data_IF_791810688299
#
_entry.id   IF_791810688299
#
_cell.length_a   1.000
_cell.length_b   1.000
_cell.length_c   1.000
_cell.angle_alpha   90.00
_cell.angle_beta   90.00
_cell.angle_gamma   90.00
#
_symmetry.space_group_name_H-M   'P 1'
#
loop_
_entity.id
_entity.type
_entity.pdbx_description
1 polymer ?
#
# COMPACT_ATOMS: atom_id res chain seq x y z
N UNK A 1 -12.16 45.26 18.43
CA UNK A 1 -13.17 43.80 18.10
C UNK A 1 -12.79 43.64 16.54
N UNK A 2 -11.70 43.44 16.43
CA UNK A 2 -11.21 42.57 15.20
C UNK A 2 -12.37 41.81 14.43
N UNK A 3 -12.90 41.90 13.20
CA UNK A 3 -13.81 41.22 12.36
C UNK A 3 -13.31 40.08 12.16
N UNK A 4 -13.77 39.16 12.84
CA UNK A 4 -13.01 37.46 12.76
C UNK A 4 -13.51 37.16 11.25
N UNK A 5 -12.61 37.86 10.77
CA UNK A 5 -13.19 36.85 8.87
C UNK A 5 -13.24 35.31 8.54
N UNK A 6 -14.29 35.41 8.39
CA UNK A 6 -15.16 33.89 8.23
C UNK A 6 -14.25 33.07 7.24
N UNK A 7 -14.33 32.18 7.00
CA UNK A 7 -13.61 30.92 5.87
C UNK A 7 -14.60 31.38 4.95
N UNK A 8 -16.01 31.67 4.96
CA UNK A 8 -16.22 32.42 3.57
C UNK A 8 -15.85 33.46 2.91
N UNK A 9 -14.62 34.33 3.50
CA UNK A 9 -13.82 35.32 3.34
C UNK A 9 -12.83 34.95 2.78
N UNK A 10 -12.34 35.42 1.78
CA UNK A 10 -10.98 35.29 1.29
C UNK A 10 -9.97 36.12 2.13
N UNK A 11 -9.10 34.94 2.86
CA UNK A 11 -8.09 36.04 3.67
C UNK A 11 -7.21 36.84 3.10
N UNK A 12 -6.18 36.62 1.44
CA UNK A 12 -5.40 36.90 0.68
C UNK A 12 -5.72 35.97 -0.74
N UNK A 13 -5.00 37.45 -2.07
CA UNK A 13 -5.37 36.85 -3.33
C UNK A 13 -4.70 35.38 -3.66
N UNK A 14 -4.19 35.11 -2.88
CA UNK A 14 -3.38 33.43 -3.02
C UNK A 14 -4.55 32.29 -2.66
N UNK A 15 -5.72 32.78 -1.80
CA UNK A 15 -6.74 31.59 -1.57
C UNK A 15 -7.42 31.53 -2.61
N UNK A 16 -7.95 30.33 -2.66
CA UNK A 16 -8.77 29.07 -3.79
C UNK A 16 -10.06 28.81 -2.71
N UNK A 17 -11.30 29.20 -3.35
CA UNK A 17 -12.48 28.39 -3.09
C UNK A 17 -12.18 26.62 -2.78
N UNK A 18 -12.56 26.27 -2.08
CA UNK A 18 -12.46 24.74 -1.68
C UNK A 18 -14.03 24.04 -1.99
N UNK A 19 -13.89 22.66 -2.21
CA UNK A 19 -15.25 22.02 -2.26
C UNK A 19 -16.95 23.01 -1.35
N UNK A 20 -16.78 23.51 -0.62
CA UNK A 20 -17.85 23.91 -0.17
C UNK A 20 -18.07 25.30 0.05
N UNK A 21 -16.66 26.06 -0.71
CA UNK A 21 -16.65 27.41 -1.08
C UNK A 21 -16.27 28.20 0.10
N UNK A 22 -15.74 27.71 0.87
CA UNK A 22 -14.38 27.80 1.95
C UNK A 22 -13.28 28.55 1.17
N UNK A 23 -12.23 29.62 1.78
CA UNK A 23 -11.56 30.13 0.66
C UNK A 23 -10.25 29.31 1.99
N UNK A 24 -9.41 28.41 1.05
CA UNK A 24 -8.17 27.62 1.54
C UNK A 24 -6.68 27.92 0.55
N UNK A 25 -5.71 27.74 1.07
CA UNK A 25 -4.36 27.81 -0.04
C UNK A 25 -4.37 26.71 -0.73
N UNK A 26 -3.57 26.52 -1.65
CA UNK A 26 -3.72 25.65 -2.92
C UNK A 26 -2.43 25.03 -2.28
N UNK A 27 -2.30 23.60 -2.13
CA UNK A 27 -1.76 22.90 -2.05
C UNK A 27 -0.44 23.12 -2.57
N UNK A 28 1.01 22.94 -2.71
CA UNK A 28 2.16 22.95 -3.47
C UNK A 28 1.94 21.66 -4.54
N UNK A 29 2.35 21.67 -5.53
CA UNK A 29 1.89 20.14 -6.22
C UNK A 29 3.09 19.43 -6.55
N UNK A 30 4.43 19.38 -5.83
CA UNK A 30 5.51 18.62 -5.09
C UNK A 30 4.40 17.68 -3.98
N UNK A 31 3.93 18.76 -2.90
CA UNK A 31 3.32 18.22 -1.95
C UNK A 31 1.31 17.28 -2.39
N UNK A 32 1.19 18.04 -3.39
CA UNK A 32 0.10 17.17 -4.06
C UNK A 32 0.17 15.70 -4.17
N UNK A 33 1.77 15.23 -5.63
CA UNK A 33 2.25 14.53 -5.81
C UNK A 33 2.63 13.34 -4.29
N UNK A 34 2.81 14.05 -3.48
CA UNK A 34 2.95 12.73 -2.28
C UNK A 34 1.70 12.63 -1.68
N UNK A 35 0.71 13.46 -1.45
CA UNK A 35 -0.14 13.13 -1.41
C UNK A 35 -1.26 11.60 -2.11
N UNK A 36 -1.07 12.23 -3.60
CA UNK A 36 -1.12 10.99 -4.52
C UNK A 36 -0.75 9.98 -4.65
N UNK A 37 0.76 9.51 -4.13
CA UNK A 37 1.42 8.62 -4.23
C UNK A 37 0.89 7.58 -2.59
N UNK A 38 0.56 8.43 -2.04
CA UNK A 38 0.08 7.81 -0.30
C UNK A 38 -1.11 7.11 -0.56
N UNK A 39 -2.22 8.13 -1.25
CA UNK A 39 -3.71 8.07 -0.91
C UNK A 39 -4.63 7.53 -2.51
N UNK A 40 -3.73 7.78 -3.73
CA UNK A 40 -4.18 7.57 -4.96
C UNK A 40 -5.31 8.23 -5.31
N UNK A 41 -6.61 8.06 -6.07
CA UNK A 41 -7.46 8.97 -6.48
C UNK A 41 -8.79 7.86 -6.64
N UNK A 42 -8.45 6.45 -5.78
CA UNK A 42 -9.42 5.22 -6.27
C UNK A 42 -10.90 5.71 -4.90
N UNK A 43 -11.93 5.69 -5.03
CA UNK A 43 -13.55 6.06 -4.46
C UNK A 43 -13.15 7.07 -4.42
N UNK A 44 -12.43 8.22 -5.53
CA UNK A 44 -12.68 9.95 -5.17
C UNK A 44 -12.46 10.15 -3.50
N UNK A 45 -13.14 11.76 -3.35
CA UNK A 45 -13.43 12.28 -2.17
C UNK A 45 -14.66 11.97 -1.87
N UNK A 46 -15.09 12.54 -0.21
CA UNK A 46 -16.50 12.74 -0.32
C UNK A 46 -17.46 13.90 -1.41
N UNK A 47 -16.11 14.88 -1.55
CA UNK A 47 -16.60 15.67 -2.61
C UNK A 47 -16.25 15.75 -4.31
N UNK A 48 -15.20 14.78 -4.33
CA UNK A 48 -14.52 14.47 -5.38
C UNK A 48 -14.56 13.10 -6.12
N UNK A 49 -15.22 13.42 -7.23
CA UNK A 49 -15.78 11.87 -7.92
C UNK A 49 -13.87 11.40 -8.40
N UNK A 50 -13.80 10.49 -8.11
CA UNK A 50 -12.57 9.53 -8.43
C UNK A 50 -11.85 10.23 -9.65
N UNK A 51 -12.59 10.08 -11.14
CA UNK A 51 -11.91 10.23 -12.47
C UNK A 51 -11.70 11.64 -12.44
N UNK A 52 -12.31 12.38 -11.65
CA UNK A 52 -11.67 14.02 -11.32
C UNK A 52 -10.81 14.23 -10.83
N UNK A 53 -10.56 13.51 -9.82
CA UNK A 53 -9.39 13.67 -8.41
C UNK A 53 -8.50 12.70 -9.34
N UNK A 54 -8.66 11.58 -10.52
CA UNK A 54 -7.65 11.39 -11.25
C UNK A 54 -7.02 12.41 -12.02
N UNK A 55 -7.90 13.32 -12.69
CA UNK A 55 -7.28 14.58 -13.49
C UNK A 55 -6.47 15.35 -13.15
N UNK A 56 -7.31 16.01 -12.18
CA UNK A 56 -6.17 17.07 -10.85
C UNK A 56 -4.81 16.74 -10.75
N UNK A 57 -4.78 15.23 -10.41
CA UNK A 57 -3.73 14.72 -9.57
C UNK A 57 -2.44 14.87 -11.44
N UNK A 58 -3.28 14.25 -12.21
CA UNK A 58 -2.86 14.27 -13.45
C UNK A 58 -2.17 15.72 -13.55
N UNK A 59 -2.95 16.48 -13.78
CA UNK A 59 -2.76 17.92 -14.23
C UNK A 59 -1.47 18.58 -13.75
N UNK A 60 -1.51 18.49 -11.79
CA UNK A 60 -0.53 18.74 -10.71
C UNK A 60 1.00 18.09 -11.35
N UNK A 61 0.78 16.83 -11.72
CA UNK A 61 2.27 16.24 -12.08
C UNK A 61 2.98 16.86 -13.61
N UNK A 62 1.76 17.23 -14.28
CA UNK A 62 2.34 17.62 -15.79
C UNK A 62 2.59 18.90 -15.51
N UNK A 63 1.77 19.76 -15.02
CA UNK A 63 2.83 21.24 -14.55
C UNK A 63 4.10 21.01 -14.03
N UNK A 64 4.39 20.27 -12.70
CA UNK A 64 5.75 20.23 -12.27
C UNK A 64 6.83 19.71 -14.09
N UNK A 65 6.12 18.85 -14.63
CA UNK A 65 7.23 18.39 -15.98
C UNK A 65 7.54 20.07 -16.61
N UNK A 66 6.35 20.51 -16.80
CA UNK A 66 6.56 22.01 -17.81
C UNK A 66 7.12 22.99 -16.86
N UNK A 67 6.95 22.74 -15.68
CA UNK A 67 7.70 23.59 -14.68
C UNK A 67 9.69 23.21 -14.84
N UNK A 68 9.58 22.31 -15.21
CA UNK A 68 11.93 21.69 -15.40
C UNK A 68 11.76 20.70 -14.25
N UNK A 69 10.72 20.65 -13.52
CA UNK A 69 11.06 19.37 -12.11
C UNK A 69 11.01 18.16 -12.76
N UNK A 70 10.81 17.28 -13.57
CA UNK A 70 10.41 15.90 -13.94
C UNK A 70 11.51 14.98 -13.19
N UNK A 71 12.42 15.23 -13.33
CA UNK A 71 13.99 14.98 -12.66
C UNK A 71 13.78 14.66 -11.00
N UNK A 72 12.91 15.82 -10.14
CA UNK A 72 12.81 15.46 -9.23
C UNK A 72 11.52 15.00 -9.02
N UNK A 73 10.72 15.25 -9.44
CA UNK A 73 9.20 14.13 -9.59
C UNK A 73 9.61 12.45 -9.87
N UNK A 74 10.82 12.09 -10.64
CA UNK A 74 11.27 10.68 -10.75
C UNK A 74 11.81 10.41 -10.10
N UNK A 75 12.61 10.93 -8.82
CA UNK A 75 13.65 11.13 -7.70
C UNK A 75 12.61 10.34 -6.38
N UNK A 76 11.56 11.64 -6.08
CA UNK A 76 10.41 10.97 -5.55
C UNK A 76 9.51 10.14 -5.87
N UNK A 77 9.52 9.36 -6.41
CA UNK A 77 8.43 8.33 -6.97
C UNK A 77 9.52 7.06 -6.59
N UNK A 78 10.88 6.89 -6.97
CA UNK A 78 12.09 5.67 -6.76
C UNK A 78 12.11 5.99 -5.22
N UNK A 79 12.12 7.31 -4.24
CA UNK A 79 12.49 7.32 -3.15
C UNK A 79 11.04 6.77 -1.85
N UNK A 80 9.98 7.28 -2.50
CA UNK A 80 8.93 6.58 -2.18
C UNK A 80 8.22 5.08 -2.47
N UNK A 81 8.72 4.55 -3.60
CA UNK A 81 8.84 3.03 -4.12
C UNK A 81 9.83 1.93 -3.16
N UNK A 82 10.97 2.90 -3.07
CA UNK A 82 12.10 2.03 -2.73
C UNK A 82 12.56 1.54 -0.90
N UNK A 83 11.79 2.98 -0.63
CA UNK A 83 11.30 2.68 0.92
C UNK A 83 9.87 2.30 1.86
N UNK A 84 9.09 2.34 0.15
CA UNK A 84 7.99 1.47 0.77
C UNK A 84 6.97 2.44 1.55
N UNK A 85 7.19 3.88 0.97
CA UNK A 85 6.39 4.55 2.25
C UNK A 85 4.81 4.56 1.50
N UNK A 86 4.56 4.39 0.35
CA UNK A 86 3.27 4.46 0.03
C UNK A 86 2.32 2.44 -0.10
N UNK A 87 1.09 2.68 0.64
CA UNK A 87 0.71 1.59 0.86
C UNK A 87 0.36 1.02 -0.75
N UNK A 88 -0.62 1.18 -1.45
CA UNK A 88 -0.27 0.94 -3.04
C UNK A 88 0.67 1.60 -3.84
N UNK A 89 1.00 0.60 -5.06
CA UNK A 89 2.01 1.12 -5.81
C UNK A 89 1.41 1.69 -7.05
N UNK A 90 0.09 1.32 -7.49
CA UNK A 90 -0.69 2.18 -8.55
C UNK A 90 -0.30 3.54 -8.85
N UNK A 91 -0.71 4.49 -7.62
CA UNK A 91 -0.35 5.64 -8.04
C UNK A 91 1.36 6.24 -8.46
N UNK A 92 1.93 5.46 -8.11
CA UNK A 92 3.38 5.61 -8.22
C UNK A 92 4.06 5.13 -9.48
N UNK A 93 3.34 3.58 -10.20
CA UNK A 93 3.59 3.19 -11.20
C UNK A 93 2.37 4.38 -12.11
N UNK A 94 1.85 4.96 -11.86
CA UNK A 94 0.77 5.90 -12.87
C UNK A 94 1.79 7.12 -13.37
N UNK A 95 2.41 7.83 -11.86
CA UNK A 95 3.04 8.74 -12.11
C UNK A 95 4.19 8.24 -12.97
N UNK A 96 5.07 7.73 -12.72
CA UNK A 96 5.94 7.15 -13.20
C UNK A 96 5.61 6.87 -14.96
N UNK A 97 4.54 6.32 -15.11
CA UNK A 97 3.80 6.31 -16.95
C UNK A 97 3.71 7.52 -17.11
N UNK A 98 3.13 8.18 -16.96
CA UNK A 98 3.24 9.64 -17.17
C UNK A 98 4.73 10.34 -17.57
N UNK A 99 5.78 10.52 -16.81
CA UNK A 99 7.35 10.90 -16.77
C UNK A 99 7.97 10.35 -18.27
N UNK A 100 7.24 8.88 -17.91
CA UNK A 100 8.27 8.28 -19.71
C UNK A 100 7.38 8.54 -20.56
N UNK A 101 6.47 8.80 -20.61
CA UNK A 101 5.45 9.20 -21.99
C UNK A 101 5.92 11.43 -22.52
N UNK A 102 6.12 11.70 -21.81
CA UNK A 102 6.26 13.47 -21.70
C UNK A 102 7.15 13.62 -22.50
N UNK A 103 6.94 14.96 -22.74
CA UNK A 103 8.03 15.98 -24.14
C UNK A 103 9.69 16.03 -23.61
N UNK A 104 9.64 16.36 -22.36
CA UNK A 104 11.07 16.37 -21.74
C UNK A 104 11.85 15.28 -21.88
N UNK A 105 12.74 15.47 -22.58
CA UNK A 105 13.63 13.94 -22.73
C UNK A 105 14.35 13.76 -21.78
N UNK A 106 15.01 14.62 -20.77
CA UNK A 106 15.75 14.46 -19.21
C UNK A 106 14.66 13.39 -18.60
N UNK A 107 13.37 14.24 -17.86
CA UNK A 107 12.21 13.05 -17.43
C UNK A 107 12.23 11.88 -17.85
N UNK A 108 11.96 11.94 -19.00
CA UNK A 108 12.15 10.30 -19.74
C UNK A 108 12.34 9.46 -19.83
N UNK A 109 14.21 9.92 -19.90
CA UNK A 109 15.61 9.21 -19.45
C UNK A 109 15.54 8.34 -18.05
N UNK A 110 15.20 10.05 -17.01
CA UNK A 110 15.45 9.13 -15.48
C UNK A 110 14.36 8.19 -15.15
N UNK A 111 12.72 8.32 -15.50
CA UNK A 111 11.86 7.67 -15.80
C UNK A 111 12.03 6.16 -16.17
N UNK A 112 12.79 5.94 -17.28
CA UNK A 112 12.89 4.49 -17.75
C UNK A 112 14.33 3.99 -17.15
N UNK A 113 15.15 4.59 -16.34
CA UNK A 113 15.95 4.22 -15.71
C UNK A 113 15.71 3.92 -13.97
N UNK A 114 14.44 4.11 -13.79
CA UNK A 114 14.28 3.79 -12.55
C UNK A 114 12.98 2.83 -12.57
N UNK A 115 12.78 2.24 -13.99
CA UNK A 115 11.43 0.95 -13.93
C UNK A 115 12.52 -0.10 -13.47
N UNK A 116 13.51 -0.58 -13.45
CA UNK A 116 13.28 -1.89 -13.11
C UNK A 116 13.43 -1.95 -11.24
N UNK A 117 13.98 -0.74 -10.64
CA UNK A 117 13.86 -0.03 -9.14
C UNK A 117 12.82 -0.02 -8.94
N UNK A 118 11.61 0.71 -9.74
CA UNK A 118 10.19 1.16 -8.95
C UNK A 118 9.59 -0.37 -9.42
N UNK A 119 9.17 -1.18 -10.46
CA UNK A 119 8.85 -1.87 -11.14
C UNK A 119 9.46 -3.38 -10.48
N UNK A 120 9.23 -3.71 -8.85
CA UNK A 120 9.69 -5.09 -8.65
C UNK A 120 9.87 -6.46 -8.92
N UNK A 121 8.52 -6.31 -8.81
CA UNK A 121 7.62 -7.88 -9.23
C UNK A 121 6.71 -7.59 -10.70
N UNK A 122 6.60 -8.43 -11.16
CA UNK A 122 5.50 -8.81 -12.80
C UNK A 122 4.51 -8.02 -12.81
N UNK A 123 3.74 -7.47 -11.29
CA UNK A 123 2.14 -6.79 -11.33
C UNK A 123 2.63 -5.45 -11.65
N UNK A 124 3.79 -5.33 -10.98
CA UNK A 124 3.98 -3.67 -11.65
C UNK A 124 4.27 -3.31 -12.78
N UNK A 125 5.27 -4.34 -12.96
CA UNK A 125 5.85 -4.06 -14.95
C UNK A 125 4.72 -3.95 -15.89
N UNK A 126 3.31 -5.11 -15.41
CA UNK A 126 2.02 -5.20 -16.09
C UNK A 126 1.08 -3.96 -16.05
N UNK A 127 1.21 -3.21 -14.87
CA UNK A 127 0.35 -2.20 -14.32
C UNK A 127 1.04 -0.87 -14.72
N UNK A 128 2.43 -0.90 -14.93
CA UNK A 128 2.96 0.39 -15.55
C UNK A 128 3.18 0.53 -16.96
N UNK A 129 2.96 -1.10 -17.78
CA UNK A 129 2.56 -1.23 -19.34
C UNK A 129 1.22 -0.73 -19.42
N UNK A 130 0.13 -1.29 -18.51
CA UNK A 130 -1.18 -0.91 -19.04
C UNK A 130 -1.30 0.65 -18.60
N UNK A 131 -0.99 1.19 -17.85
CA UNK A 131 -0.93 2.46 -17.58
C UNK A 131 -0.75 3.37 -19.10
N UNK A 132 0.44 3.29 -19.48
CA UNK A 132 1.19 3.92 -20.28
C UNK A 132 -0.07 3.33 -21.70
N UNK A 133 -0.35 2.46 -21.82
CA UNK A 133 -1.38 2.61 -23.04
C UNK A 133 -2.61 2.91 -23.01
N UNK A 134 -2.99 3.29 -21.75
CA UNK A 134 -4.35 4.24 -21.17
C UNK A 134 -3.94 5.66 -21.43
N UNK A 135 -2.27 6.05 -21.31
CA UNK A 135 -2.23 7.38 -21.61
C UNK A 135 -2.22 7.33 -22.93
N UNK A 136 -1.91 6.78 -23.70
CA UNK A 136 -1.48 6.75 -25.48
C UNK A 136 -2.66 8.01 -26.16
N UNK A 137 -4.02 7.58 -25.60
CA UNK A 137 -4.85 8.55 -26.50
C UNK A 137 -4.61 9.72 -25.90
N UNK A 138 -4.66 9.88 -24.30
CA UNK A 138 -4.37 11.18 -24.05
C UNK A 138 -3.85 12.07 -24.10
N UNK A 139 -2.30 11.35 -23.96
CA UNK A 139 -1.28 12.12 -24.54
C UNK A 139 -0.77 12.24 -25.74
N UNK A 140 -1.57 11.96 -26.77
CA UNK A 140 -0.96 11.44 -28.48
C UNK A 140 -0.10 10.59 -28.98
N UNK A 141 0.80 10.46 -27.80
CA UNK A 141 2.54 9.29 -27.84
C UNK A 141 1.92 7.88 -28.10
N UNK A 142 2.88 7.47 -28.77
CA UNK A 142 3.21 5.96 -29.36
C UNK A 142 3.69 5.54 -28.29
N UNK A 143 3.34 4.08 -27.56
CA UNK A 143 4.24 3.41 -25.91
C UNK A 143 5.49 2.79 -26.80
N UNK A 144 5.25 1.34 -27.66
CA UNK A 144 6.58 1.29 -27.79
C UNK A 144 7.49 1.50 -28.80
N UNK A 145 8.03 2.68 -28.37
CA UNK A 145 9.50 3.28 -28.72
C UNK A 145 10.57 2.18 -28.54
N UNK A 146 11.89 2.65 -28.67
CA UNK A 146 12.85 2.08 -28.70
C UNK A 146 13.47 1.91 -26.92
N UNK A 147 13.11 2.90 -26.66
CA UNK A 147 13.25 3.50 -24.97
C UNK A 147 12.42 1.75 -23.80
N UNK A 148 11.02 2.29 -24.45
CA UNK A 148 10.44 1.13 -23.72
C UNK A 148 10.72 0.38 -23.92
N UNK A 149 11.07 -0.81 -25.21
CA UNK A 149 11.79 -2.19 -25.40
C UNK A 149 12.81 -2.16 -24.87
N UNK A 150 13.92 -1.38 -24.25
CA UNK A 150 14.94 -1.52 -23.96
C UNK A 150 14.75 -1.64 -22.76
N UNK A 151 13.93 -0.79 -21.99
CA UNK A 151 13.34 -0.98 -20.39
C UNK A 151 13.12 -1.98 -19.75
N UNK A 152 12.19 -2.86 -20.88
CA UNK A 152 11.28 -4.51 -20.62
C UNK A 152 12.42 -5.33 -20.46
N UNK A 153 13.76 -5.21 -21.64
CA UNK A 153 14.25 -5.76 -21.95
C UNK A 153 15.67 -5.95 -20.85
N UNK A 154 16.01 -5.08 -20.64
CA UNK A 154 16.54 -4.61 -19.11
C UNK A 154 16.11 -5.08 -17.78
N UNK A 155 14.70 -5.12 -18.14
CA UNK A 155 14.33 -5.43 -16.25
C UNK A 155 14.50 -6.88 -16.51
N UNK A 156 14.23 -7.95 -17.41
CA UNK A 156 14.31 -9.71 -17.35
C UNK A 156 15.75 -9.61 -17.33
N UNK A 157 16.65 -9.21 -18.05
CA UNK A 157 17.83 -9.29 -18.24
C UNK A 157 18.64 -9.16 -17.12
N UNK A 158 18.25 -7.95 -16.04
CA UNK A 158 18.86 -7.61 -14.83
C UNK A 158 18.47 -8.70 -13.46
N UNK A 159 17.86 -9.24 -13.98
CA UNK A 159 17.03 -10.31 -12.89
C UNK A 159 18.31 -11.73 -12.79
N UNK A 160 18.25 -12.33 -11.42
CA UNK A 160 18.55 -13.35 -11.30
C UNK A 160 17.65 -14.53 -12.28
N UNK A 161 17.91 -15.43 -13.03
CA UNK A 161 17.30 -16.54 -13.45
C UNK A 161 16.55 -17.61 -12.89
N UNK A 162 16.54 -17.99 -11.20
CA UNK A 162 15.72 -18.20 -10.89
C UNK A 162 14.41 -17.46 -10.15
N UNK A 163 15.00 -15.82 -10.01
CA UNK A 163 13.40 -15.39 -9.42
C UNK A 163 12.99 -14.80 -10.51
N UNK A 164 14.04 -14.57 -11.76
CA UNK A 164 12.72 -14.66 -13.21
C UNK A 164 11.68 -15.97 -13.09
N UNK A 165 12.04 -17.54 -13.08
CA UNK A 165 11.26 -18.41 -13.10
C UNK A 165 10.22 -18.76 -11.87
N UNK A 166 10.30 -18.31 -11.02
CA UNK A 166 9.77 -18.03 -9.67
C UNK A 166 8.58 -16.80 -10.10
N UNK A 167 8.89 -15.55 -10.66
CA UNK A 167 8.16 -14.58 -11.37
C UNK A 167 7.30 -14.90 -12.18
N UNK A 168 7.77 -15.66 -13.15
CA UNK A 168 6.67 -16.19 -14.57
C UNK A 168 5.48 -17.23 -13.97
N UNK A 169 6.23 -17.88 -12.77
CA UNK A 169 5.34 -19.00 -12.81
C UNK A 169 4.06 -18.53 -11.66
N UNK A 170 4.65 -17.39 -10.74
CA UNK A 170 3.70 -17.26 -9.55
C UNK A 170 2.76 -16.19 -10.12
N UNK A 171 3.41 -14.89 -11.29
CA UNK A 171 2.25 -13.82 -11.82
C UNK A 171 2.19 -14.60 -13.20
N UNK A 172 1.51 -15.30 -13.73
CA UNK A 172 0.96 -15.49 -15.39
C UNK A 172 0.41 -14.43 -15.99
N UNK A 173 -0.23 -13.86 -15.47
CA UNK A 173 -1.38 -12.83 -15.98
C UNK A 173 -1.88 -11.25 -14.96
N UNK A 174 -1.43 -10.50 -15.35
CA UNK A 174 -2.20 -9.49 -14.64
C UNK A 174 -2.40 -8.12 -15.17
N UNK A 175 -3.39 -7.44 -14.49
CA UNK A 175 -3.84 -6.25 -15.24
C UNK A 175 -3.63 -6.18 -16.82
N UNK A 176 -4.74 -7.10 -17.60
CA UNK A 176 -4.69 -7.35 -18.96
C UNK A 176 -3.29 -8.00 -20.09
N UNK A 177 -1.95 -8.15 -18.67
CA UNK A 177 -1.04 -8.63 -20.06
C UNK A 177 -0.38 -9.81 -18.98
N UNK A 178 0.39 -10.30 -20.20
CA UNK A 178 1.02 -11.91 -19.64
C UNK A 178 2.81 -11.63 -20.06
N UNK A 179 3.71 -12.03 -19.86
CA UNK A 179 5.07 -12.09 -19.99
C UNK A 179 5.49 -12.77 -21.25
N UNK A 180 4.68 -13.55 -21.72
CA UNK A 180 4.57 -13.46 -23.21
C UNK A 180 4.42 -12.58 -23.81
N UNK A 181 3.45 -11.58 -23.75
CA UNK A 181 3.13 -10.49 -24.48
C UNK A 181 4.30 -9.19 -24.66
N UNK A 182 4.91 -9.15 -23.66
CA UNK A 182 6.00 -8.31 -23.45
C UNK A 182 7.15 -8.70 -23.96
N UNK A 183 7.74 -10.22 -23.82
CA UNK A 183 8.56 -10.93 -24.72
C UNK A 183 8.69 -10.52 -26.18
N UNK A 184 7.29 -10.69 -26.98
CA UNK A 184 7.15 -10.57 -27.73
C UNK A 184 7.48 -8.88 -28.75
N UNK A 185 6.66 -8.30 -27.61
CA UNK A 185 6.79 -6.23 -27.68
C UNK A 185 8.27 -6.50 -27.55
N UNK A 186 8.72 -6.19 -26.67
CA UNK A 186 10.51 -5.73 -26.72
C UNK A 186 11.23 -6.58 -27.43
N UNK A 187 10.95 -7.93 -28.44
CA UNK A 187 12.18 -8.58 -28.69
C UNK A 187 13.08 -8.56 -28.24
N UNK A 188 12.91 -9.19 -26.71
CA UNK A 188 14.01 -9.57 -26.08
C UNK A 188 14.85 -10.72 -26.63
N UNK A 189 16.61 -10.01 -26.14
CA UNK A 189 17.24 -11.31 -26.40
C UNK A 189 18.01 -11.56 -24.91
N UNK A 190 17.61 -12.96 -24.81
CA UNK A 190 18.24 -13.45 -23.46
C UNK A 190 19.80 -13.23 -23.15
N UNK A 191 20.64 -12.48 -22.12
CA UNK A 191 21.73 -12.42 -21.91
C UNK A 191 22.47 -13.55 -21.51
N UNK A 192 21.50 -14.51 -20.61
CA UNK A 192 22.25 -16.25 -20.24
C UNK A 192 21.34 -17.12 -20.35
N UNK A 193 22.01 -18.07 -20.39
CA UNK A 193 20.79 -19.56 -20.70
C UNK A 193 19.94 -20.14 -20.10
N UNK A 194 19.80 -19.47 -18.71
CA UNK A 194 18.71 -19.40 -17.68
C UNK A 194 17.74 -19.01 -18.26
N UNK A 195 17.94 -17.62 -18.51
CA UNK A 195 16.90 -16.28 -19.37
C UNK A 195 16.62 -17.28 -20.54
N UNK A 196 17.03 -18.03 -21.36
CA UNK A 196 16.99 -18.30 -22.90
C UNK A 196 15.88 -19.67 -22.47
N UNK A 197 16.21 -20.58 -21.27
CA UNK A 197 15.44 -21.51 -20.61
C UNK A 197 13.63 -20.98 -20.52
N UNK A 198 13.93 -20.04 -19.68
CA UNK A 198 12.92 -19.12 -18.86
C UNK A 198 11.54 -18.59 -20.37
N UNK A 199 12.50 -18.00 -21.23
CA UNK A 199 11.78 -17.22 -22.76
C UNK A 199 11.23 -18.19 -23.52
N UNK A 200 11.39 -19.33 -23.43
CA UNK A 200 11.38 -20.32 -24.02
C UNK A 200 10.25 -20.99 -23.33
N UNK A 201 10.07 -21.40 -21.83
CA UNK A 201 9.25 -21.77 -21.23
C UNK A 201 7.86 -20.75 -21.57
N UNK A 202 8.26 -19.64 -21.27
CA UNK A 202 6.83 -18.87 -21.06
C UNK A 202 6.41 -18.76 -22.79
N UNK A 203 7.44 -18.80 -23.56
CA UNK A 203 6.34 -18.71 -25.56
C UNK A 203 6.13 -19.82 -26.14
N UNK A 204 6.68 -20.97 -25.31
CA UNK A 204 6.35 -22.45 -26.28
C UNK A 204 5.73 -23.28 -25.09
N UNK A 205 6.08 -23.30 -23.75
CA UNK A 205 5.85 -24.19 -22.93
C UNK A 205 6.85 -24.90 -22.43
N UNK A 206 5.85 -26.09 -21.38
CA UNK A 206 7.11 -26.85 -21.21
C UNK A 206 7.20 -28.03 -22.07
N UNK A 207 6.84 -28.70 -22.42
CA UNK A 207 7.19 -29.94 -23.62
C UNK A 207 8.20 -29.61 -24.74
N UNK A 208 8.34 -28.21 -25.42
CA UNK A 208 9.18 -27.41 -25.87
C UNK A 208 10.65 -27.41 -25.21
N UNK A 209 10.66 -27.30 -23.61
CA UNK A 209 11.75 -27.03 -23.08
C UNK A 209 12.13 -28.70 -22.73
N UNK A 210 11.66 -29.70 -22.30
CA UNK A 210 11.85 -30.87 -22.19
C UNK A 210 12.86 -31.37 -23.22
N UNK A 211 11.98 -31.08 -24.43
CA UNK A 211 12.84 -31.80 -25.81
C UNK A 211 14.24 -31.11 -26.35
N UNK A 212 13.97 -29.74 -26.19
CA UNK A 212 15.29 -29.05 -25.84
C UNK A 212 15.99 -29.03 -25.14
N UNK A 213 16.27 -29.48 -24.53
CA UNK A 213 17.32 -29.34 -23.42
C UNK A 213 17.53 -30.80 -22.55
N UNK A 214 17.19 -32.03 -23.11
CA UNK A 214 16.95 -33.50 -23.01
C UNK A 214 18.63 -34.27 -22.35
N UNK A 215 19.46 -33.58 -23.73
CA UNK A 215 20.60 -33.90 -23.95
C UNK A 215 21.78 -32.81 -23.77
N UNK A 216 21.44 -31.66 -23.51
CA UNK A 216 22.10 -30.89 -23.36
C UNK A 216 23.58 -31.16 -21.95
N UNK A 217 24.09 -30.39 -22.33
CA UNK A 217 25.28 -30.27 -21.37
C UNK A 217 24.92 -28.60 -20.65
N UNK A 218 24.31 -28.81 -19.48
CA UNK A 218 24.17 -27.97 -18.72
C UNK A 218 24.56 -27.22 -17.24
N UNK A 219 24.96 -26.20 -17.19
CA UNK A 219 25.25 -25.74 -15.83
C UNK A 219 24.53 -26.16 -14.88
N UNK A 220 25.19 -26.14 -13.54
CA UNK A 220 24.48 -26.59 -12.68
C UNK A 220 23.02 -25.93 -11.92
N UNK A 221 23.87 -24.32 -12.73
CA UNK A 221 22.01 -23.60 -11.89
C UNK A 221 21.26 -23.73 -13.14
N UNK A 222 21.01 -23.78 -13.79
CA UNK A 222 19.82 -24.36 -15.74
C UNK A 222 19.34 -25.79 -14.85
N UNK A 223 20.96 -26.56 -14.64
CA UNK A 223 19.86 -27.49 -14.07
C UNK A 223 18.61 -27.92 -12.75
N UNK A 224 18.87 -26.88 -11.69
CA UNK A 224 17.97 -26.50 -10.53
C UNK A 224 17.08 -25.70 -11.36
N UNK A 225 16.92 -24.60 -12.37
CA UNK A 225 15.81 -24.17 -12.50
C UNK A 225 15.58 -25.27 -13.61
N UNK A 226 15.74 -26.14 -14.37
CA UNK A 226 14.31 -27.06 -14.63
C UNK A 226 13.83 -27.91 -13.93
N UNK A 227 14.76 -28.72 -13.34
CA UNK A 227 13.79 -29.24 -11.93
C UNK A 227 13.07 -28.37 -11.65
N UNK A 228 13.17 -27.07 -11.01
CA UNK A 228 11.96 -26.02 -10.64
C UNK A 228 10.91 -25.84 -11.66
N UNK A 229 10.89 -26.10 -13.00
CA UNK A 229 9.91 -25.78 -13.54
C UNK A 229 9.32 -26.89 -13.48
N UNK A 230 9.81 -28.18 -13.83
CA UNK A 230 9.04 -29.42 -13.38
C UNK A 230 8.26 -29.72 -12.17
N UNK A 231 8.73 -29.40 -11.31
CA UNK A 231 7.73 -29.28 -9.82
C UNK A 231 6.69 -28.59 -9.90
N UNK A 232 6.89 -27.41 -10.62
CA UNK A 232 5.71 -26.82 -10.62
C UNK A 232 4.57 -27.01 -11.85
N UNK A 233 5.03 -28.01 -13.09
CA UNK A 233 3.75 -28.66 -13.85
C UNK A 233 3.67 -29.61 -12.98
N UNK A 234 4.57 -30.28 -12.42
CA UNK A 234 4.00 -31.57 -11.86
C UNK A 234 2.98 -31.49 -11.19
N UNK A 235 2.87 -30.25 -9.55
CA UNK A 235 2.06 -29.54 -8.59
C UNK A 235 0.49 -29.24 -9.50
N UNK A 236 0.57 -29.21 -10.99
CA UNK A 236 -0.70 -29.31 -11.42
C UNK A 236 -1.33 -30.27 -12.32
N UNK A 237 -0.48 -31.06 -11.85
CA UNK A 237 -0.91 -33.04 -12.43
C UNK A 237 -1.09 -33.75 -11.29
N UNK A 238 -0.81 -33.80 -10.33
CA UNK A 238 -0.50 -34.60 -8.75
C UNK A 238 -1.73 -33.94 -8.28
N UNK A 239 -2.74 -35.07 -7.79
CA UNK A 239 -4.07 -34.61 -7.15
C UNK A 239 -3.51 -35.71 -4.87
N UNK A 240 -2.54 -36.59 -5.00
CA UNK A 240 -1.71 -36.35 -3.75
C UNK A 240 -1.43 -35.53 -2.75
N UNK A 241 -1.76 -35.31 -1.68
CA UNK A 241 -1.43 -34.75 -0.94
C UNK A 241 -0.08 -34.21 -0.80
N UNK A 242 0.60 -35.69 0.00
CA UNK A 242 2.25 -35.91 0.06
C UNK A 242 2.94 -35.20 -0.86
N UNK A 243 2.85 -35.61 -1.86
CA UNK A 243 3.52 -35.37 -3.25
C UNK A 243 3.62 -33.74 -3.01
N UNK A 244 2.44 -32.71 -2.86
CA UNK A 244 2.12 -31.48 -2.63
C UNK A 244 2.96 -31.37 -1.25
N UNK A 245 2.87 -31.72 -0.77
CA UNK A 245 3.91 -31.29 0.37
C UNK A 245 5.17 -31.23 0.53
N UNK A 246 5.44 -32.41 -0.22
CA UNK A 246 7.36 -32.31 -0.57
C UNK A 246 7.58 -31.48 -1.17
N UNK A 247 6.63 -31.20 -2.68
CA UNK A 247 7.06 -30.09 -3.99
C UNK A 247 7.27 -28.70 -3.22
N UNK A 248 6.58 -28.60 -2.14
CA UNK A 248 6.13 -27.18 -1.06
C UNK A 248 7.61 -27.15 -0.68
N UNK A 249 8.27 -28.21 0.09
CA UNK A 249 8.88 -28.05 1.07
C UNK A 249 10.48 -27.72 0.48
N UNK A 250 10.38 -29.37 -0.63
CA UNK A 250 11.36 -28.77 -1.76
C UNK A 250 12.13 -27.40 -2.50
N UNK A 251 10.66 -27.03 -3.45
CA UNK A 251 11.15 -25.91 -4.42
C UNK A 251 10.45 -24.71 -3.37
N UNK A 252 10.04 -24.59 -2.43
CA UNK A 252 9.03 -23.44 -1.56
C UNK A 252 8.15 -22.99 -2.76
N UNK A 253 7.41 -23.38 -2.97
CA UNK A 253 5.84 -23.74 -3.46
C UNK A 253 5.38 -22.53 -2.91
N UNK A 254 4.28 -21.39 -3.91
CA UNK A 254 3.40 -20.54 -3.58
C UNK A 254 2.51 -21.04 -3.90
N UNK A 255 1.33 -20.41 -2.74
CA UNK A 255 -0.34 -20.79 -3.19
C UNK A 255 -0.53 -20.56 -4.57
N UNK A 256 0.15 -19.18 -5.13
CA UNK A 256 -0.20 -19.38 -6.72
C UNK A 256 0.38 -20.75 -7.47
N UNK A 257 1.33 -21.23 -7.46
CA UNK A 257 0.85 -22.45 -8.05
C UNK A 257 0.36 -23.71 -7.71
N UNK A 258 -0.11 -23.53 -6.62
CA UNK A 258 -1.65 -24.90 -6.45
C UNK A 258 -3.06 -24.86 -6.94
N UNK A 259 -3.08 -25.73 -7.34
CA UNK A 259 -4.66 -26.06 -7.67
C UNK A 259 -5.69 -25.49 -6.95
N UNK A 260 -6.67 -25.09 -6.56
CA UNK A 260 -7.87 -24.33 -5.94
C UNK A 260 -8.49 -25.78 -5.23
N UNK A 261 -8.30 -27.12 -5.31
CA UNK A 261 -8.51 -28.32 -4.71
C UNK A 261 -7.13 -28.47 -3.50
N UNK A 262 -6.28 -28.41 -3.95
CA UNK A 262 -4.80 -28.73 -2.67
C UNK A 262 -5.27 -27.45 -1.51
N UNK A 263 -5.61 -26.34 -2.18
CA UNK A 263 -6.16 -25.27 -0.86
C UNK A 263 -7.16 -25.79 -0.21
N UNK A 264 -7.92 -26.51 0.14
CA UNK A 264 -8.61 -27.53 0.50
C UNK A 264 -8.05 -27.81 2.21
N UNK A 265 -6.94 -28.63 1.80
CA UNK A 265 -6.50 -29.45 3.30
C UNK A 265 -5.59 -28.65 3.94
N UNK A 266 -5.95 -28.85 5.22
CA UNK A 266 -5.10 -28.76 6.10
C UNK A 266 -3.56 -28.75 5.76
N UNK A 267 -2.92 -29.51 5.83
CA UNK A 267 -1.85 -29.89 5.61
C UNK A 267 -0.84 -29.43 4.77
N UNK A 268 -1.40 -29.09 3.71
CA UNK A 268 -1.11 -28.22 2.16
C UNK A 268 -1.08 -26.03 3.25
N UNK A 269 -2.06 -26.01 3.59
CA UNK A 269 -1.53 -25.03 4.65
C UNK A 269 -0.41 -24.89 5.47
N UNK A 270 -0.39 -25.76 6.07
CA UNK A 270 0.64 -25.74 7.22
C UNK A 270 2.35 -26.04 6.59
N UNK A 271 2.34 -26.81 5.03
CA UNK A 271 3.20 -26.87 4.62
C UNK A 271 3.92 -25.26 4.15
N UNK A 272 2.93 -24.65 3.40
CA UNK A 272 2.81 -23.66 3.01
C UNK A 272 3.17 -22.12 3.99
N UNK A 273 2.61 -22.60 5.45
CA UNK A 273 3.32 -21.45 6.06
C UNK A 273 4.37 -20.68 6.56
N UNK A 274 4.80 -22.25 6.68
CA UNK A 274 6.71 -22.02 6.99
C UNK A 274 7.52 -21.11 6.08
N UNK A 275 7.22 -21.10 4.99
CA UNK A 275 8.06 -19.83 3.60
C UNK A 275 7.11 -18.74 3.22
N UNK A 276 5.91 -18.78 3.99
CA UNK A 276 5.01 -18.11 3.19
C UNK A 276 5.14 -16.53 3.61
N UNK A 277 5.37 -15.37 2.90
CA UNK A 277 5.52 -14.09 2.55
C UNK A 277 4.78 -13.58 3.21
N UNK A 278 5.42 -12.37 3.86
CA UNK A 278 4.11 -11.76 5.06
C UNK A 278 2.88 -11.35 4.80
N UNK A 279 3.35 -10.16 3.41
CA UNK A 279 2.10 -10.07 2.45
C UNK A 279 1.17 -10.87 2.77
N UNK A 280 1.52 -12.65 2.04
CA UNK A 280 0.19 -13.08 1.63
C UNK A 280 -0.07 -13.58 3.01
N UNK A 281 0.56 -14.22 4.12
CA UNK A 281 0.19 -14.51 5.66
C UNK A 281 -0.72 -13.29 6.02
N UNK A 282 -0.77 -11.81 5.80
CA UNK A 282 -1.76 -10.90 6.65
C UNK A 282 -2.80 -11.07 5.66
N UNK A 283 -3.08 -11.50 4.26
CA UNK A 283 -4.13 -11.59 3.49
C UNK A 283 -4.76 -12.70 3.72
N UNK A 284 -4.08 -13.76 4.50
CA UNK A 284 -5.11 -15.22 3.92
C UNK A 284 -5.47 -15.89 6.08
N UNK A 285 -4.51 -14.85 7.09
CA UNK A 285 -5.05 -15.33 8.27
C UNK A 285 -6.64 -15.68 8.60
N UNK A 286 -7.99 -14.82 8.32
CA UNK A 286 -9.13 -15.10 8.09
C UNK A 286 -8.93 -16.46 7.69
N UNK A 287 -8.27 -17.16 6.58
CA UNK A 287 -8.72 -17.97 5.63
C UNK A 287 -7.82 -19.56 6.82
N UNK A 288 -7.42 -19.10 7.29
CA UNK A 288 -5.98 -19.91 7.61
C UNK A 288 -6.90 -20.67 9.30
N UNK A 289 -7.08 -19.03 9.77
CA UNK A 289 -8.41 -19.83 11.46
C UNK A 289 -9.06 -20.17 10.65
N UNK A 290 -10.07 -20.21 9.52
CA UNK A 290 -11.35 -20.73 9.01
C UNK A 290 -11.07 -22.42 9.21
N UNK A 291 -9.76 -22.65 8.43
CA UNK A 291 -9.32 -23.75 7.88
C UNK A 291 -8.80 -24.88 8.99
N UNK A 292 -8.72 -24.19 10.38
CA UNK A 292 -8.14 -25.08 11.20
C UNK A 292 -6.98 -24.88 11.31
N UNK A 293 -5.92 -24.34 10.67
CA UNK A 293 -4.85 -24.21 10.96
C UNK A 293 -4.16 -23.36 11.73
N UNK A 294 -4.77 -22.55 12.04
CA UNK A 294 -4.51 -21.77 13.10
C UNK A 294 -5.50 -22.00 14.03
N UNK A 295 -5.09 -22.90 15.34
CA UNK A 295 -6.13 -23.18 16.09
C UNK A 295 -5.73 -22.67 17.34
N UNK A 296 -6.25 -21.88 18.43
CA UNK A 296 -5.67 -20.92 19.73
C UNK A 296 -4.71 -22.57 20.21
N UNK A 297 -3.50 -21.84 20.76
CA UNK A 297 -2.60 -21.93 21.42
C UNK A 297 -1.91 -23.01 20.30
N UNK A 298 -2.52 -23.12 19.26
CA UNK A 298 -1.06 -24.44 18.40
C UNK A 298 0.60 -23.47 17.78
N UNK A 299 1.39 -23.97 17.70
CA UNK A 299 2.59 -23.83 17.66
C UNK A 299 2.58 -23.08 16.38
N UNK A 300 1.51 -22.97 15.41
CA UNK A 300 1.60 -22.47 14.25
C UNK A 300 1.12 -20.77 14.55
N UNK A 301 0.33 -20.70 15.37
CA UNK A 301 0.06 -19.24 16.07
C UNK A 301 1.29 -18.78 16.63
N UNK A 302 1.91 -19.47 17.82
CA UNK A 302 3.33 -18.48 17.86
C UNK A 302 4.05 -17.99 17.00
N UNK A 303 4.40 -19.05 15.93
CA UNK A 303 5.24 -18.88 14.71
C UNK A 303 4.65 -17.86 13.52
N UNK A 304 3.08 -17.58 13.54
CA UNK A 304 2.71 -16.54 12.73
C UNK A 304 3.07 -15.38 13.63
N UNK A 305 2.67 -15.36 15.32
CA UNK A 305 2.89 -14.04 16.22
C UNK A 305 4.25 -13.81 16.16
N UNK A 306 5.71 -14.67 16.15
CA UNK A 306 6.65 -14.07 16.20
C UNK A 306 6.93 -13.41 15.17
N UNK A 307 6.82 -13.83 13.67
CA UNK A 307 7.15 -13.36 12.87
C UNK A 307 6.31 -12.35 12.09
N UNK A 308 5.48 -11.57 12.70
CA UNK A 308 4.52 -10.41 12.67
C UNK A 308 5.05 -9.28 13.92
N UNK A 309 5.48 -9.64 15.05
CA UNK A 309 6.09 -9.09 15.47
C UNK A 309 7.88 -8.55 15.34
N UNK A 310 8.65 -9.60 14.30
CA UNK A 310 9.61 -9.10 14.10
C UNK A 310 9.87 -8.02 13.32
N UNK A 311 10.31 -7.18 13.87
CA UNK A 311 10.96 -5.62 13.03
C UNK A 311 11.74 -5.57 11.72
N UNK A 312 12.87 -6.71 11.39
CA UNK A 312 13.76 -6.49 10.83
C UNK A 312 12.70 -7.35 8.97
N UNK A 313 12.07 -8.46 9.92
CA UNK A 313 11.26 -8.94 8.80
C UNK A 313 10.65 -7.93 7.76
N UNK A 314 9.21 -7.11 8.66
CA UNK A 314 8.60 -6.29 8.38
C UNK A 314 9.57 -5.12 7.32
N UNK A 315 10.60 -4.89 7.80
CA UNK A 315 11.41 -4.03 6.95
C UNK A 315 11.61 -4.78 5.80
N UNK A 316 12.07 -5.81 5.59
CA UNK A 316 12.55 -6.32 4.00
C UNK A 316 11.57 -6.95 3.36
N UNK A 317 10.35 -7.48 3.98
CA UNK A 317 9.20 -7.00 3.07
C UNK A 317 8.77 -5.91 2.79
N UNK A 318 8.62 -4.87 3.20
CA UNK A 318 8.01 -3.91 2.90
C UNK A 318 6.55 -3.63 3.22
N UNK A 319 6.49 -4.16 4.64
CA UNK A 319 5.20 -4.12 5.29
C UNK A 319 4.91 -2.39 5.06
N UNK A 320 3.54 -2.00 4.96
CA UNK A 320 3.33 -0.96 5.14
C UNK A 320 2.40 -1.41 6.40
N UNK A 321 2.02 -0.01 7.00
CA UNK A 321 1.06 0.17 8.49
C UNK A 321 -0.23 -0.11 7.69
N UNK A 322 -0.50 0.77 6.85
CA UNK A 322 -2.19 0.21 6.45
C UNK A 322 -2.47 -0.82 6.12
N UNK A 323 -1.27 -1.77 5.46
CA UNK A 323 -1.42 -3.07 5.34
C UNK A 323 -2.01 -3.97 6.40
N UNK A 324 -0.88 -3.98 7.43
CA UNK A 324 -1.78 -4.54 8.86
C UNK A 324 -2.70 -3.77 9.48
N UNK A 325 -3.65 -2.60 9.30
CA UNK A 325 -4.22 -1.99 9.68
C UNK A 325 -5.46 -2.62 8.86
N UNK A 326 -5.36 -2.72 7.82
CA UNK A 326 -6.90 -3.57 7.11
C UNK A 326 -7.03 -4.57 7.48
N UNK A 327 -5.44 -5.07 7.16
CA UNK A 327 -5.51 -7.19 8.02
C UNK A 327 -6.15 -7.56 9.25
N UNK A 328 -6.30 -6.46 10.31
CA UNK A 328 -5.93 -6.26 11.63
C UNK A 328 -8.05 -6.18 11.56
N UNK A 329 -8.63 -5.11 11.03
CA UNK A 329 -9.80 -4.99 10.61
C UNK A 329 -11.07 -5.81 9.82
N UNK A 330 -9.98 -6.60 9.03
CA UNK A 330 -10.68 -7.51 8.29
C UNK A 330 -10.93 -9.21 9.26
N UNK A 331 -9.56 -9.10 9.93
CA UNK A 331 -9.64 -10.11 10.82
C UNK A 331 -10.44 -10.36 12.44
N UNK A 332 -10.56 -8.79 12.37
CA UNK A 332 -11.42 -9.11 13.63
C UNK A 332 -13.22 -8.90 13.13
N UNK A 333 -13.03 -8.61 11.84
CA UNK A 333 -14.80 -9.17 11.36
C UNK A 333 -15.58 -10.63 11.66
N UNK A 334 -14.95 -11.49 11.87
CA UNK A 334 -15.39 -13.05 11.73
C UNK A 334 -15.80 -13.44 10.87
N UNK A 335 -15.71 -12.69 9.80
CA UNK A 335 -16.57 -13.23 8.33
C UNK A 335 -15.57 -12.32 7.15
N UNK A 336 -15.43 -13.54 5.72
CA UNK A 336 -14.83 -12.64 4.95
C UNK A 336 -15.95 -11.59 4.03
N UNK A 337 -15.35 -10.25 3.76
CA UNK A 337 -15.90 -8.81 3.19
C UNK A 337 -17.02 -9.51 2.04
N UNK A 338 -16.29 -10.36 1.29
CA UNK A 338 -16.71 -10.83 -0.05
C UNK A 338 -17.26 -12.19 -0.02
N UNK A 339 -16.95 -13.10 1.11
CA UNK A 339 -17.14 -14.60 1.52
C UNK A 339 -18.12 -15.07 2.36
N UNK A 340 -18.23 -16.51 2.24
CA UNK A 340 -19.29 -17.20 3.09
C UNK A 340 -18.36 -17.38 4.46
N UNK A 341 -17.02 -17.32 4.19
CA UNK A 341 -16.06 -18.22 5.57
C UNK A 341 -16.10 -17.42 6.57
N UNK A 342 -16.16 -17.88 7.92
CA UNK A 342 -16.38 -17.30 9.23
C UNK A 342 -15.25 -18.13 9.44
N UNK A 343 -14.64 -17.20 10.81
CA UNK A 343 -14.18 -17.36 11.49
C UNK A 343 -14.14 -16.46 12.97
N UNK A 344 -13.23 -17.53 14.08
CA UNK A 344 -13.37 -16.41 15.29
C UNK A 344 -11.71 -15.94 15.27
N UNK A 345 -11.64 -14.56 15.54
CA UNK A 345 -10.67 -14.44 15.30
C UNK A 345 -9.77 -14.65 17.28
N UNK A 346 -8.60 -14.93 16.63
CA UNK A 346 -7.29 -15.22 17.51
C UNK A 346 -6.91 -14.22 18.81
N UNK A 347 -7.20 -13.87 19.89
CA UNK A 347 -6.12 -12.62 20.23
C UNK A 347 -5.37 -12.82 20.47
N UNK A 348 -4.38 -13.83 20.54
CA UNK A 348 -2.91 -13.40 20.01
C UNK A 348 -2.14 -13.00 19.08
N UNK A 349 -2.53 -13.33 17.81
CA UNK A 349 -2.86 -12.67 16.43
C UNK A 349 -3.21 -10.99 16.34
N UNK A 350 -4.00 -11.12 17.33
CA UNK A 350 -5.10 -9.10 17.65
C UNK A 350 -4.10 -8.57 18.06
N UNK A 351 -3.28 -8.83 18.88
CA UNK A 351 -1.91 -8.10 19.97
C UNK A 351 -0.64 -7.97 19.14
N UNK A 352 -0.17 -9.19 18.39
CA UNK A 352 1.08 -9.30 17.64
C UNK A 352 0.47 -8.35 16.02
N UNK A 353 -0.61 -8.07 15.69
CA UNK A 353 -0.86 -7.31 14.92
C UNK A 353 -0.95 -6.19 15.45
N UNK A 354 -1.18 -5.54 16.71
CA UNK A 354 -1.25 -4.21 16.99
C UNK A 354 0.08 -3.80 17.14
N UNK A 355 1.06 -4.75 17.68
CA UNK A 355 2.50 -4.36 17.82
C UNK A 355 3.18 -4.04 16.42
N UNK A 356 2.51 -4.70 15.47
CA UNK A 356 2.91 -4.91 14.22
C UNK A 356 2.94 -3.64 13.83
N UNK A 357 1.96 -2.86 13.94
CA UNK A 357 1.30 -1.55 13.15
C UNK A 357 2.65 -0.71 13.62
N UNK A 358 2.92 -0.68 14.82
CA UNK A 358 3.70 0.73 15.02
C UNK A 358 5.61 0.22 14.97
N UNK A 359 5.82 -1.08 14.83
CA UNK A 359 6.99 -1.16 14.17
C UNK A 359 7.18 -1.09 12.70
N UNK A 360 6.05 -1.00 11.92
CA UNK A 360 6.50 -1.03 10.55
C UNK A 360 6.34 0.63 10.14
N UNK A 361 6.23 1.30 11.02
CA UNK A 361 6.63 2.66 11.31
C UNK A 361 8.03 2.63 11.27
N UNK A 362 8.93 3.98 10.39
CA UNK A 362 9.78 4.19 11.13
C UNK A 362 10.02 5.02 12.31
N UNK A 363 10.88 4.26 12.95
CA UNK A 363 11.32 4.64 14.44
C UNK A 363 12.07 5.89 14.65
N UNK A 364 11.32 6.63 15.19
CA UNK A 364 12.12 8.43 15.33
C UNK A 364 12.48 8.68 16.63
N UNK A 365 13.50 9.57 17.24
CA UNK A 365 13.68 9.92 17.95
C UNK A 365 12.15 10.78 18.87
N UNK A 366 11.99 10.78 19.70
CA UNK A 366 11.02 12.10 20.38
C UNK A 366 11.71 12.94 20.21
N UNK A 367 10.61 14.18 20.39
CA UNK A 367 11.24 15.54 20.36
C UNK A 367 10.53 16.13 21.86
N UNK A 368 10.02 15.62 22.30
CA UNK A 368 10.18 15.91 23.98
C UNK A 368 9.13 17.40 23.99
N UNK A 369 8.65 17.86 22.86
CA UNK A 369 7.75 19.14 22.58
C UNK A 369 6.15 18.46 23.14
N UNK A 370 5.41 19.49 23.65
CA UNK A 370 4.14 19.33 23.81
C UNK A 370 3.11 19.41 22.11
N UNK A 371 2.18 18.47 22.33
CA UNK A 371 1.78 18.40 20.82
C UNK A 371 0.05 18.32 21.12
N UNK A 372 -0.59 18.62 20.37
CA UNK A 372 -1.68 18.80 20.18
C UNK A 372 -2.42 17.83 19.13
N UNK A 373 -2.84 17.13 18.91
CA UNK A 373 -3.68 16.00 17.98
C UNK A 373 -4.99 16.16 17.57
N UNK A 374 -5.40 17.24 16.90
CA UNK A 374 -6.75 17.11 16.63
C UNK A 374 -7.36 15.86 15.18
N UNK A 375 -8.43 15.54 15.29
CA UNK A 375 -8.81 14.50 14.56
C UNK A 375 -9.91 14.84 13.88
N UNK A 376 -10.16 15.77 12.70
CA UNK A 376 -11.27 15.55 12.15
C UNK A 376 -12.24 14.05 11.90
N UNK A 377 -13.52 14.65 12.42
CA UNK A 377 -14.48 13.44 12.57
C UNK A 377 -15.96 14.10 12.05
N UNK A 378 -15.85 14.82 11.01
CA UNK A 378 -17.05 15.84 10.19
C UNK A 378 -17.11 14.63 9.26
N UNK A 379 -18.88 14.60 8.35
CA UNK A 379 -19.17 13.94 7.44
C UNK A 379 -18.60 13.55 6.29
N UNK A 380 -17.50 14.13 5.77
CA UNK A 380 -16.35 14.24 4.79
C UNK A 380 -15.34 13.26 5.29
N UNK A 381 -15.05 13.04 6.50
CA UNK A 381 -14.06 12.35 6.62
C UNK A 381 -14.94 11.03 6.90
N UNK A 382 -15.91 10.22 6.81
CA UNK A 382 -16.40 8.89 6.71
C UNK A 382 -16.06 8.55 4.87
N UNK A 383 -15.40 9.19 4.06
CA UNK A 383 -14.95 9.20 2.93
C UNK A 383 -14.03 7.47 2.95
N UNK A 384 -14.28 6.66 2.19
CA UNK A 384 -13.44 5.55 2.37
C UNK A 384 -11.83 5.70 1.49
N UNK A 385 -11.24 5.39 2.14
CA UNK A 385 -9.34 5.29 2.44
C UNK A 385 -8.81 4.21 1.10
N UNK A 386 -8.35 4.61 0.33
CA UNK A 386 -7.76 3.60 -0.18
C UNK A 386 -8.40 2.51 -1.01
N UNK A 387 -9.99 2.22 -1.25
CA UNK A 387 -10.68 1.82 -1.56
C UNK A 387 -10.53 0.44 -0.82
N UNK A 388 -10.79 0.83 0.87
CA UNK A 388 -10.67 -0.13 1.97
C UNK A 388 -11.98 -0.22 2.44
N UNK A 389 -12.34 -0.56 3.75
CA UNK A 389 -12.88 -0.72 4.79
C UNK A 389 -13.14 0.54 5.35
N UNK A 390 -11.41 1.35 6.05
CA UNK A 390 -11.77 2.09 6.49
C UNK A 390 -11.97 3.25 6.30
N UNK A 391 -12.06 4.47 7.49
CA UNK A 391 -12.98 5.57 6.79
C UNK A 391 -11.54 6.45 7.32
N UNK A 392 -11.64 7.56 6.44
CA UNK A 392 -10.73 8.91 6.72
C UNK A 392 -10.45 8.93 8.83
N UNK A 393 -11.35 9.16 9.10
CA UNK A 393 -11.59 10.11 10.34
C UNK A 393 -10.28 8.18 11.28
N UNK A 394 -10.64 7.00 10.84
CA UNK A 394 -10.18 6.34 11.51
C UNK A 394 -8.72 5.83 11.38
N UNK A 395 -8.18 6.28 9.94
CA UNK A 395 -7.09 6.31 9.48
C UNK A 395 -6.45 7.67 10.14
N UNK A 396 -7.25 8.66 10.36
CA UNK A 396 -6.36 9.38 11.25
C UNK A 396 -6.04 9.57 12.75
N UNK A 397 -6.96 8.65 13.08
CA UNK A 397 -7.28 8.39 14.67
C UNK A 397 -5.45 7.52 14.61
N UNK A 398 -5.33 6.18 14.07
CA UNK A 398 -4.17 5.45 13.44
C UNK A 398 -3.15 6.03 13.53
N UNK A 399 -2.62 7.46 12.87
CA UNK A 399 -1.74 7.96 12.56
C UNK A 399 -1.50 9.01 14.20
N UNK A 400 -2.77 9.09 14.58
CA UNK A 400 -2.69 9.72 16.21
C UNK A 400 -1.91 9.23 17.40
N UNK A 401 -2.78 7.63 17.16
CA UNK A 401 -1.94 6.73 18.01
C UNK A 401 -0.20 6.68 17.96
N UNK A 402 0.02 6.71 16.55
CA UNK A 402 1.60 6.66 16.70
C UNK A 402 2.38 8.14 17.12
N UNK A 403 1.92 8.84 16.78
CA UNK A 403 2.20 10.18 17.50
C UNK A 403 2.44 10.23 18.80
N UNK A 404 0.92 9.97 19.44
CA UNK A 404 0.74 10.16 20.91
C UNK A 404 1.67 8.69 21.63
N UNK A 405 2.06 7.69 20.83
CA UNK A 405 3.28 6.78 21.69
C UNK A 405 4.36 6.94 21.63
N UNK A 406 4.78 7.91 20.48
CA UNK A 406 6.20 8.60 20.12
C UNK A 406 6.26 9.85 21.06
N UNK A 407 5.38 10.48 21.17
CA UNK A 407 5.63 11.89 22.27
C UNK A 407 4.71 11.79 23.35
N UNK A 408 5.34 11.54 24.66
CA UNK A 408 4.36 11.49 25.59
C UNK A 408 3.76 12.68 25.72
N UNK A 409 4.11 14.14 25.79
CA UNK A 409 3.35 14.99 26.25
C UNK A 409 2.40 15.44 25.18
N UNK A 410 1.15 14.41 24.78
CA UNK A 410 0.09 14.45 23.45
C UNK A 410 -0.94 14.77 23.77
N UNK A 411 -1.82 15.38 23.51
CA UNK A 411 -3.16 15.39 23.81
C UNK A 411 -3.96 15.27 22.77
N UNK A 412 -4.63 14.36 22.63
CA UNK A 412 -5.54 13.91 22.05
C UNK A 412 -7.45 14.61 21.71
N UNK A 413 -7.71 15.35 20.61
CA UNK A 413 -8.97 15.35 20.28
C UNK A 413 -9.61 15.00 19.46
N UNK A 414 -10.83 15.70 19.33
CA UNK A 414 -11.90 15.32 18.11
C UNK A 414 -12.66 16.80 17.80
N UNK A 415 -12.63 17.54 16.70
CA UNK A 415 -13.69 17.93 16.11
C UNK A 415 -14.27 17.80 14.91
N UNK A 416 -15.34 18.40 14.79
CA UNK A 416 -16.37 18.56 13.34
C UNK A 416 -16.67 20.38 13.48
N UNK A 417 -17.92 20.75 13.94
CA UNK A 417 -18.90 21.65 13.90
C UNK A 417 -18.37 22.69 15.20
N UNK A 418 -17.83 21.32 16.22
CA UNK A 418 -17.68 21.86 17.70
C UNK A 418 -16.63 20.86 18.04
N UNK A 419 -16.05 21.10 19.00
CA UNK A 419 -15.15 20.25 20.02
C UNK A 419 -15.71 19.04 20.58
N UNK A 420 -15.55 17.91 20.06
CA UNK A 420 -15.94 16.68 20.44
C UNK A 420 -15.00 16.08 21.64
N UNK A 421 -15.27 15.57 22.76
CA UNK A 421 -14.97 14.53 23.07
C UNK A 421 -14.19 12.88 22.71
N UNK A 422 -12.86 13.11 22.51
CA UNK A 422 -12.34 11.92 21.84
C UNK A 422 -12.10 11.17 23.40
N UNK A 423 -12.78 9.80 22.86
CA UNK A 423 -12.80 8.96 24.18
C UNK A 423 -11.41 8.11 23.40
N UNK A 424 -10.69 8.24 22.56
CA UNK A 424 -9.01 7.74 22.39
C UNK A 424 -8.19 8.35 23.46
N UNK A 425 -7.34 6.82 23.68
CA UNK A 425 -6.55 7.29 24.77
C UNK A 425 -5.19 6.31 24.64
N UNK A 426 -3.85 6.91 24.65
CA UNK A 426 -2.51 6.20 24.24
C UNK A 426 -2.63 4.45 24.62
N UNK A 427 -3.60 4.62 25.75
CA UNK A 427 -3.35 3.00 26.46
C UNK A 427 -4.13 2.14 25.58
N UNK A 428 -5.20 2.66 24.60
CA UNK A 428 -6.25 1.58 23.93
C UNK A 428 -5.63 1.18 22.83
N UNK A 429 -5.38 -0.44 22.85
CA UNK A 429 -5.07 -1.05 21.20
C UNK A 429 -5.99 -0.47 20.37
N UNK A 430 -5.23 -0.62 19.07
CA UNK A 430 -5.64 -0.56 17.56
C UNK A 430 -7.51 -1.06 17.45
N UNK A 431 -7.42 -1.89 17.76
CA UNK A 431 -8.85 -2.65 17.72
C UNK A 431 -9.85 -2.10 18.63
N UNK A 432 -9.37 -1.49 19.81
CA UNK A 432 -10.49 -0.58 20.21
C UNK A 432 -10.92 0.87 19.92
N UNK A 433 -9.41 1.53 19.43
CA UNK A 433 -9.36 2.98 18.67
C UNK A 433 -10.26 2.74 17.49
N UNK A 434 -10.58 2.00 16.55
CA UNK A 434 -11.08 1.81 16.01
C UNK A 434 -12.97 1.46 15.78
N UNK A 435 -13.18 0.76 17.06
CA UNK A 435 -14.34 1.06 17.39
C UNK A 435 -14.46 1.92 18.37
N UNK A 436 -14.10 2.54 19.02
CA UNK A 436 -14.79 3.85 19.24
C UNK A 436 -15.01 4.93 17.99
N UNK A 437 -13.95 5.42 17.29
CA UNK A 437 -13.86 6.04 16.47
C UNK A 437 -15.30 5.30 15.28
N UNK A 438 -15.89 4.24 15.25
CA UNK A 438 -17.05 3.83 13.93
C UNK A 438 -18.39 4.35 15.13
N UNK A 439 -18.20 4.65 16.48
CA UNK A 439 -19.43 5.31 17.63
C UNK A 439 -19.65 6.98 17.63
N UNK A 440 -18.02 7.43 16.95
CA UNK A 440 -18.50 9.27 16.90
C UNK A 440 -19.29 9.23 16.03
N UNK A 441 -20.54 9.95 16.51
CA UNK A 441 -21.60 10.87 16.06
C UNK A 441 -21.15 12.27 15.25
N UNK A 442 -21.96 11.91 13.64
CA UNK A 442 -22.07 12.95 12.40
C UNK A 442 -22.07 13.93 12.50
N UNK A 443 -21.67 14.87 11.86
CA UNK A 443 -21.86 16.57 11.89
C UNK A 443 -20.72 17.23 11.20
N UNK A 444 -21.33 18.50 10.44
CA UNK A 444 -20.83 19.50 9.69
C UNK A 444 -19.12 19.79 10.31
N UNK A 445 -18.35 20.57 9.03
CA UNK A 445 -17.00 21.07 9.34
C UNK A 445 -16.46 22.24 9.53
N UNK A 446 -15.86 22.69 10.83
CA UNK A 446 -15.43 24.02 11.14
C UNK A 446 -13.67 23.70 11.32
N UNK A 447 -12.56 24.43 10.72
CA UNK A 447 -11.63 23.83 11.14
C UNK A 447 -10.93 24.89 11.83
N UNK A 448 -11.86 26.23 11.78
CA UNK A 448 -11.31 27.14 12.86
C UNK A 448 -10.98 27.03 14.45
N UNK A 449 -12.17 26.32 15.09
CA UNK A 449 -12.27 26.36 16.29
C UNK A 449 -11.43 25.84 17.07
N UNK A 450 -10.31 24.68 16.43
CA UNK A 450 -9.25 24.37 17.01
C UNK A 450 -8.52 24.97 18.05
N UNK A 451 -8.03 26.54 17.25
CA UNK A 451 -7.17 27.29 18.11
C UNK A 451 -7.91 28.22 18.78
N UNK A 452 -9.13 27.93 18.87
CA UNK A 452 -10.12 28.63 19.63
C UNK A 452 -10.22 28.41 21.24
N UNK A 453 -10.87 26.49 20.48
CA UNK A 453 -10.80 26.05 22.14
C UNK A 453 -9.58 25.73 23.09
N UNK A 454 -8.35 25.85 22.05
CA UNK A 454 -6.95 25.83 23.10
C UNK A 454 -6.47 26.91 23.76
N UNK A 455 -7.26 28.21 23.26
CA UNK A 455 -6.81 29.32 24.08
C UNK A 455 -7.80 29.58 25.43
N UNK A 456 -9.01 28.33 25.34
CA UNK A 456 -9.84 28.43 26.41
C UNK A 456 -9.88 27.48 27.58
N UNK A 457 -8.97 27.12 27.51
CA UNK A 457 -8.42 25.97 28.42
C UNK A 457 -7.05 26.18 29.72
N UNK A 458 -6.57 27.15 28.95
CA UNK A 458 -5.33 27.58 30.27
C UNK A 458 -6.12 28.05 31.19
N UNK A 459 -5.55 27.45 32.26
CA UNK A 459 -6.12 27.53 33.75
C UNK A 459 -5.65 28.76 34.30
N UNK A 460 -4.73 29.69 33.66
CA UNK A 460 -4.15 30.70 34.04
C UNK A 460 -5.11 32.04 33.92
N UNK A 461 -6.24 32.06 33.07
CA UNK A 461 -7.02 33.06 32.61
C UNK A 461 -8.45 32.86 33.45
N UNK A 462 -8.71 32.08 34.24
CA UNK A 462 -9.91 31.68 35.55
C UNK A 462 -9.74 32.35 36.66
N UNK A 463 -8.67 33.28 37.07
CA UNK A 463 -8.20 34.42 38.22
C UNK A 463 -8.40 35.53 38.10
N UNK A 464 -9.12 36.12 37.72
CA UNK A 464 -9.31 37.73 37.65
C UNK A 464 -10.49 38.02 37.33
N UNK A 465 -11.91 38.15 38.46
CA UNK A 465 -13.14 38.93 38.21
C UNK A 465 -14.02 38.75 39.61
N UNK A 466 -13.68 38.69 40.56
CA UNK A 466 -14.55 38.84 41.21
C UNK A 466 -14.77 39.87 42.69
N UNK A 467 -14.74 41.14 41.99
CA UNK A 467 -15.09 42.62 43.15
C UNK A 467 -15.90 43.19 42.98
N UNK A 468 -16.80 42.80 44.18
CA UNK A 468 -18.18 42.93 44.68
C UNK A 468 -17.68 44.70 44.76
N UNK A 469 -18.98 45.43 44.57
CA UNK A 469 -19.25 46.84 44.65
C UNK A 469 -20.41 47.23 44.78
N UNK A 470 -20.74 47.11 46.63
CA UNK A 470 -21.94 47.93 47.30
C UNK A 470 -22.36 49.53 46.89
N UNK A 471 -23.30 49.55 46.62
CA UNK A 471 -23.49 51.36 47.13
C UNK A 471 -24.24 51.64 48.14
N UNK A 472 -23.62 52.87 48.16
CA UNK A 472 -23.79 53.45 49.67
C UNK A 472 -25.03 54.65 49.42
N UNK A 473 -25.98 55.51 50.13
CA UNK A 473 -26.74 56.18 49.85
C UNK A 473 -27.69 56.32 48.58
#
# INVERSE_FOLDING_TARGET
>A
MEVATSQTQSCNEKQLPNSEGGYVWQVTDMNRLRRFLCFGSEGGTYYIKEQKLGFENADALLRLIEDGRGCDVVQEIKTFSQEGRAAKQEPALFALAVCSQCSDSKTKQAAYKAVPEVCRIPTHLFTFIQFKKDLKEGMKCGMWGRALRKAVAEWYNGKNDMAIALAVTKYKKRNGWCHKDLLRLSHLKPANEGLAVVTKYVMKGWKEVQEAYKDSKLSPETEKLIKYLEAVERVKHTKDELEVIHLIEEYSLVREHLLTNHLKSKEVWKALLQEMPLTAMLRNLGKMTANSVLEPGSPEVAAVCERLRNEKLLKKDRIHPFHVLVALENYKGERGYRGKLRWQPDNDILEALDASFYKTFKTMEPTGKRFMLAIDVSDSMFQKVLGSVLNASTVAAAMCMVVARTEKDSHIVAFSHEMVPCSVTEDMTLPQVLHKMSEVSKAFIFVSDFICGSSANCPEFQKGTTGKLSPSF
#
